data_IF_658505591176
#
_entry.id   IF_658505591176
#
_cell.length_a   1.000
_cell.length_b   1.000
_cell.length_c   1.000
_cell.angle_alpha   90.00
_cell.angle_beta   90.00
_cell.angle_gamma   90.00
#
_symmetry.space_group_name_H-M   'P 1'
#
loop_
_entity.id
_entity.type
_entity.pdbx_description
1 polymer ?
#
# COMPACT_ATOMS: atom_id res chain seq x y z
N UNK A 1 0.04 -56.79 -9.04
CA UNK A 1 -0.92 -56.65 -8.40
C UNK A 1 -0.73 -55.95 -7.07
N UNK A 2 -0.34 -56.14 -6.10
CA UNK A 2 -0.18 -54.87 -5.51
C UNK A 2 0.17 -53.44 -5.24
N UNK A 3 0.99 -53.15 -6.07
CA UNK A 3 1.56 -51.96 -6.52
C UNK A 3 0.15 -51.28 -7.64
N UNK A 4 -0.13 -52.37 -8.16
CA UNK A 4 -1.37 -51.28 -8.95
C UNK A 4 -2.76 -51.17 -7.98
N UNK A 5 -3.36 -52.10 -7.22
CA UNK A 5 -4.14 -51.70 -6.37
C UNK A 5 -3.55 -50.17 -4.75
N UNK A 6 -2.33 -50.34 -5.16
CA UNK A 6 -1.35 -49.13 -4.02
C UNK A 6 -1.91 -47.98 -4.85
N UNK A 7 -1.28 -48.12 -6.44
CA UNK A 7 -1.72 -46.49 -7.04
C UNK A 7 -2.97 -46.43 -7.36
N UNK A 8 -4.11 -47.22 -7.32
CA UNK A 8 -5.64 -47.26 -8.04
C UNK A 8 -6.40 -46.70 -6.50
N UNK A 9 -6.27 -46.72 -5.57
CA UNK A 9 -6.56 -46.01 -4.21
C UNK A 9 -5.70 -44.93 -3.22
N UNK A 10 -4.64 -44.92 -3.73
CA UNK A 10 -3.30 -44.05 -3.89
C UNK A 10 -4.12 -43.11 -3.07
N UNK A 11 -5.16 -42.00 -3.43
CA UNK A 11 -6.09 -40.94 -2.90
C UNK A 11 -6.62 -41.20 -1.44
N UNK A 12 -6.99 -42.43 -1.96
CA UNK A 12 -7.59 -42.91 0.01
C UNK A 12 -6.58 -43.52 0.92
N UNK A 13 -5.30 -42.92 0.71
CA UNK A 13 -4.31 -43.33 1.87
C UNK A 13 -3.85 -44.78 1.52
N UNK A 14 -4.01 -45.37 0.65
CA UNK A 14 -3.47 -46.62 0.58
C UNK A 14 -2.04 -46.53 -0.27
N UNK A 15 -1.29 -47.49 0.53
CA UNK A 15 0.51 -47.05 -0.20
C UNK A 15 0.85 -48.14 0.43
N UNK A 16 1.77 -48.67 -0.69
CA UNK A 16 2.88 -50.29 -0.37
C UNK A 16 4.40 -49.75 0.48
N UNK A 17 4.29 -50.39 1.47
CA UNK A 17 5.54 -50.04 2.43
C UNK A 17 5.89 -51.51 2.63
N UNK A 18 7.44 -52.01 2.89
CA UNK A 18 7.59 -53.10 2.68
C UNK A 18 6.73 -54.22 1.92
N UNK A 19 6.42 -54.41 1.09
CA UNK A 19 5.23 -55.60 -0.12
C UNK A 19 4.26 -55.69 0.90
N UNK A 20 3.95 -54.70 1.94
CA UNK A 20 2.30 -54.56 2.05
C UNK A 20 1.93 -53.32 1.95
N UNK A 21 0.44 -53.04 1.85
CA UNK A 21 -0.61 -52.33 1.46
C UNK A 21 -0.72 -51.84 3.04
N UNK A 22 -0.61 -50.80 3.15
CA UNK A 22 -0.99 -49.93 4.38
C UNK A 22 -1.83 -48.87 4.21
N UNK A 23 -2.77 -48.66 5.14
CA UNK A 23 -3.54 -46.95 4.74
C UNK A 23 -2.65 -46.29 5.92
N UNK A 24 -2.64 -44.72 5.26
CA UNK A 24 -2.07 -43.82 5.90
C UNK A 24 -2.68 -43.03 6.71
N UNK A 25 -4.30 -42.98 6.61
CA UNK A 25 -5.42 -42.69 7.46
C UNK A 25 -5.36 -43.18 8.60
N UNK A 26 -5.58 -44.56 8.68
CA UNK A 26 -6.27 -45.44 9.69
C UNK A 26 -4.52 -46.14 10.66
N UNK A 27 -3.51 -45.56 9.63
CA UNK A 27 -2.14 -46.06 10.44
C UNK A 27 -2.15 -47.38 10.61
N UNK A 28 -3.18 -48.11 10.09
CA UNK A 28 -3.69 -49.86 10.32
C UNK A 28 -2.82 -50.67 9.17
N UNK A 29 -2.35 -52.09 9.51
CA UNK A 29 -1.36 -52.95 8.81
C UNK A 29 -2.68 -53.31 8.11
N UNK A 30 -2.78 -52.69 6.67
CA UNK A 30 -3.89 -53.20 6.10
C UNK A 30 -3.51 -55.07 5.17
N UNK A 31 -3.85 -56.03 6.23
CA UNK A 31 -4.22 -56.70 5.59
C UNK A 31 -5.09 -57.06 4.67
N UNK A 32 -5.20 -56.26 3.40
CA UNK A 32 -5.95 -56.41 2.55
C UNK A 32 -5.14 -57.76 0.97
N UNK A 33 -5.56 -58.64 1.61
CA UNK A 33 -5.04 -59.67 0.50
C UNK A 33 -5.82 -59.76 -0.89
N UNK A 34 -6.86 -58.97 -0.96
CA UNK A 34 -8.01 -58.77 -2.05
C UNK A 34 -8.72 -57.49 -2.38
N UNK A 35 -9.05 -57.45 -3.41
CA UNK A 35 -9.47 -55.84 -3.76
C UNK A 35 -10.84 -55.43 -2.99
N UNK A 36 -11.94 -56.65 -2.03
CA UNK A 36 -12.43 -56.50 -1.57
C UNK A 36 -12.52 -55.65 -0.02
N UNK A 37 -11.10 -56.31 0.61
CA UNK A 37 -10.88 -55.89 1.45
C UNK A 37 -10.91 -54.50 1.54
N UNK A 38 -9.88 -54.01 0.80
CA UNK A 38 -9.64 -52.84 0.87
C UNK A 38 -10.92 -51.59 0.67
N UNK A 39 -11.85 -51.67 -0.29
CA UNK A 39 -13.03 -50.97 -0.45
C UNK A 39 -14.05 -51.24 0.27
N UNK A 40 -14.18 -52.61 1.39
CA UNK A 40 -14.48 -52.27 2.91
C UNK A 40 -14.05 -51.53 3.81
N UNK A 41 -12.60 -51.61 3.90
CA UNK A 41 -11.74 -50.80 4.49
C UNK A 41 -11.94 -48.96 4.50
N UNK A 42 -12.35 -48.90 3.19
CA UNK A 42 -12.31 -47.63 2.74
C UNK A 42 -13.55 -47.07 3.50
N UNK A 43 -14.77 -48.11 2.56
CA UNK A 43 -16.17 -47.10 3.12
C UNK A 43 -16.60 -47.03 4.71
N UNK A 44 -15.56 -47.78 5.75
CA UNK A 44 -16.04 -47.89 7.17
C UNK A 44 -15.51 -46.59 7.71
N UNK A 45 -16.70 -46.05 8.64
CA UNK A 45 -16.93 -44.83 9.29
C UNK A 45 -15.50 -44.09 9.81
N UNK A 46 -14.93 -44.90 10.13
CA UNK A 46 -13.47 -44.69 11.05
C UNK A 46 -12.33 -44.38 9.82
N UNK A 47 -12.57 -45.01 8.92
CA UNK A 47 -11.16 -44.51 7.70
C UNK A 47 -11.87 -43.12 7.30
N UNK A 48 -13.02 -42.77 7.07
CA UNK A 48 -13.93 -41.66 6.76
C UNK A 48 -13.92 -40.33 7.55
N UNK A 49 -14.24 -40.53 8.68
CA UNK A 49 -13.19 -39.69 9.68
C UNK A 49 -12.26 -39.47 9.97
N UNK A 50 -11.42 -40.25 9.54
CA UNK A 50 -9.98 -40.20 9.79
C UNK A 50 -8.80 -39.36 8.67
N UNK A 51 -9.69 -39.78 7.36
CA UNK A 51 -9.73 -39.21 5.88
C UNK A 51 -9.79 -37.98 6.14
N UNK A 52 -11.30 -37.57 6.73
CA UNK A 52 -11.24 -35.72 6.99
C UNK A 52 -10.58 -35.12 7.60
N UNK A 53 -10.60 -35.81 9.12
CA UNK A 53 -9.66 -35.15 10.22
C UNK A 53 -7.93 -34.76 9.53
N UNK A 54 -7.40 -36.06 8.81
CA UNK A 54 -6.07 -35.54 8.38
C UNK A 54 -6.23 -34.30 7.15
N UNK A 55 -7.05 -34.25 6.10
CA UNK A 55 -7.32 -34.12 4.63
C UNK A 55 -7.30 -32.47 5.27
N UNK A 56 -8.26 -32.25 6.35
CA UNK A 56 -8.39 -30.57 7.30
C UNK A 56 -7.06 -30.17 7.89
N UNK A 57 -6.82 -30.99 8.70
CA UNK A 57 -5.05 -30.51 9.05
C UNK A 57 -4.52 -30.11 8.17
N UNK A 58 -4.16 -31.12 7.35
CA UNK A 58 -3.08 -30.61 5.95
C UNK A 58 -3.31 -29.10 5.63
N UNK A 59 -5.28 -28.92 5.14
CA UNK A 59 -5.78 -27.97 4.81
C UNK A 59 -5.16 -26.65 5.45
N UNK A 60 -5.05 -26.68 6.79
CA UNK A 60 -5.29 -26.13 7.54
C UNK A 60 -3.50 -24.92 7.96
N UNK A 61 -2.79 -26.46 7.56
CA UNK A 61 -1.09 -26.39 7.66
C UNK A 61 -0.69 -25.84 6.41
N UNK A 62 -1.41 -26.05 5.35
CA UNK A 62 -1.13 -25.32 3.97
C UNK A 62 -1.73 -24.09 3.99
N UNK A 63 -2.18 -23.73 4.98
CA UNK A 63 -2.97 -22.15 4.84
C UNK A 63 -2.01 -21.30 5.93
N UNK A 64 -1.36 -21.97 6.87
CA UNK A 64 -1.16 -21.80 8.03
C UNK A 64 0.55 -21.14 7.02
N UNK A 65 1.06 -21.86 5.94
CA UNK A 65 2.79 -21.70 5.86
C UNK A 65 2.40 -20.62 4.57
N UNK A 66 1.29 -20.46 3.89
CA UNK A 66 0.59 -19.02 3.36
C UNK A 66 0.93 -17.94 3.80
N UNK A 67 -0.09 -18.40 5.10
CA UNK A 67 -0.68 -17.00 5.92
C UNK A 67 0.70 -15.22 5.97
N UNK A 68 1.61 -15.56 6.51
CA UNK A 68 2.96 -14.77 6.57
C UNK A 68 2.81 -13.96 5.32
N UNK A 69 2.57 -14.30 3.58
CA UNK A 69 2.95 -13.55 3.12
C UNK A 69 1.41 -13.03 2.37
N UNK A 70 -0.24 -13.54 2.91
CA UNK A 70 -1.57 -13.54 3.03
C UNK A 70 -1.33 -11.95 3.48
N UNK A 71 -0.69 -11.88 4.99
CA UNK A 71 -0.78 -10.65 5.76
C UNK A 71 0.18 -9.74 5.94
N UNK A 72 1.42 -9.93 5.07
CA UNK A 72 1.90 -9.22 4.38
C UNK A 72 1.04 -8.15 3.57
N UNK A 73 0.52 -9.28 2.55
CA UNK A 73 -0.05 -8.21 1.27
C UNK A 73 -1.46 -7.26 2.08
N UNK A 74 -2.13 -7.77 2.92
CA UNK A 74 -3.07 -7.43 3.50
C UNK A 74 -2.66 -6.08 3.92
N UNK A 75 -1.73 -6.25 5.23
CA UNK A 75 -1.86 -5.16 5.85
C UNK A 75 -0.79 -4.19 5.18
N UNK A 76 -0.01 -4.21 4.25
CA UNK A 76 0.37 -3.26 3.22
C UNK A 76 -0.73 -2.70 2.54
N UNK A 77 -1.38 -3.08 2.01
CA UNK A 77 -2.98 -2.55 1.64
C UNK A 77 -4.05 -1.87 2.08
N UNK A 78 -3.99 -2.13 3.87
CA UNK A 78 -4.50 -1.30 4.16
C UNK A 78 -3.86 -0.25 4.87
N UNK A 79 -2.76 -0.05 4.80
CA UNK A 79 -2.00 0.78 5.55
C UNK A 79 -1.08 0.71 7.33
N UNK A 80 -1.25 -0.87 7.28
CA UNK A 80 -1.32 -0.96 8.18
C UNK A 80 0.02 -1.49 8.86
N UNK A 81 0.77 -1.08 9.44
CA UNK A 81 2.58 -1.27 9.84
C UNK A 81 2.63 -2.95 10.08
N UNK A 82 3.38 -3.53 9.91
CA UNK A 82 3.50 -4.96 10.23
C UNK A 82 3.71 -4.89 11.86
N UNK A 83 4.68 -4.20 12.27
CA UNK A 83 4.80 -3.64 13.71
C UNK A 83 3.69 -4.25 14.77
N UNK A 84 2.20 -3.89 14.22
CA UNK A 84 1.07 -4.00 14.84
C UNK A 84 1.04 -5.89 14.79
N UNK A 85 1.64 -6.54 14.18
CA UNK A 85 1.32 -7.98 14.69
C UNK A 85 1.87 -8.44 16.15
N UNK A 86 2.75 -7.76 17.04
CA UNK A 86 3.01 -7.69 18.41
C UNK A 86 1.59 -7.93 18.86
N UNK A 87 1.08 -7.14 18.82
CA UNK A 87 -0.43 -6.60 19.84
C UNK A 87 -0.93 -7.37 19.98
N UNK A 88 -0.79 -8.28 21.31
CA UNK A 88 -1.67 -9.23 22.47
C UNK A 88 -3.21 -9.45 21.69
N UNK A 89 -3.73 -8.47 21.37
CA UNK A 89 -4.95 -8.46 20.57
C UNK A 89 -5.17 -8.99 18.91
N UNK A 90 -4.42 -8.65 18.56
CA UNK A 90 -4.43 -9.13 17.30
C UNK A 90 -3.34 -10.72 17.17
N UNK A 91 -3.03 -11.65 18.04
CA UNK A 91 -2.57 -12.77 18.24
C UNK A 91 -3.56 -13.44 18.79
N UNK A 92 -3.83 -12.96 19.36
CA UNK A 92 -5.93 -13.70 19.84
C UNK A 92 -6.28 -13.81 19.00
N UNK A 93 -6.61 -12.54 18.17
CA UNK A 93 -7.50 -12.63 16.81
C UNK A 93 -7.30 -13.78 15.91
N UNK A 94 -6.02 -13.80 15.79
CA UNK A 94 -5.61 -15.11 14.51
C UNK A 94 -6.01 -16.05 15.42
N UNK A 95 -5.50 -16.60 16.89
CA UNK A 95 -5.89 -17.77 17.12
C UNK A 95 -7.17 -17.96 17.67
N UNK A 96 -7.95 -17.41 17.97
CA UNK A 96 -9.49 -17.74 17.71
C UNK A 96 -10.45 -17.93 16.46
N UNK A 97 -9.64 -17.59 15.00
CA UNK A 97 -9.50 -18.23 13.63
C UNK A 97 -9.16 -19.29 13.68
N UNK A 98 -7.98 -20.05 14.83
CA UNK A 98 -7.84 -21.87 14.54
C UNK A 98 -6.10 -20.78 14.17
N UNK A 99 -5.57 -19.88 13.78
CA UNK A 99 -4.27 -19.82 13.10
C UNK A 99 -3.51 -19.36 14.61
N UNK A 100 -1.67 -19.79 13.74
CA UNK A 100 -1.14 -18.82 14.92
C UNK A 100 -0.34 -17.44 13.75
N UNK A 101 -0.24 -16.49 14.99
CA UNK A 101 -0.24 -15.33 13.90
C UNK A 101 1.39 -15.37 13.93
N UNK A 102 1.48 -15.03 12.13
CA UNK A 102 2.51 -14.77 12.08
C UNK A 102 3.50 -13.54 12.78
N UNK A 103 4.52 -13.92 12.97
CA UNK A 103 5.68 -13.21 13.42
C UNK A 103 6.12 -12.05 12.30
N UNK A 104 6.48 -10.53 12.90
CA UNK A 104 6.69 -9.51 11.90
C UNK A 104 7.87 -9.67 11.21
N UNK A 105 9.26 -10.40 11.71
CA UNK A 105 9.83 -10.76 11.15
C UNK A 105 9.78 -11.37 9.72
N UNK A 106 9.35 -12.87 9.63
CA UNK A 106 8.61 -13.71 9.09
C UNK A 106 7.78 -13.26 7.92
N UNK A 107 7.20 -11.88 8.27
CA UNK A 107 6.37 -11.44 7.49
C UNK A 107 6.71 -10.22 6.51
N UNK A 108 7.88 -9.52 7.20
CA UNK A 108 8.52 -8.83 6.59
C UNK A 108 9.78 -9.29 5.10
N UNK A 109 9.93 -10.70 5.38
CA UNK A 109 10.60 -11.46 3.90
C UNK A 109 9.83 -11.24 2.45
N UNK A 110 8.40 -11.41 2.94
CA UNK A 110 7.41 -11.20 1.56
C UNK A 110 7.50 -9.20 0.96
N UNK A 111 7.97 -8.61 1.68
CA UNK A 111 7.78 -7.40 1.31
C UNK A 111 8.41 -6.79 -0.27
N UNK A 112 9.17 -7.32 0.04
CA UNK A 112 10.03 -7.21 -1.40
C UNK A 112 9.50 -7.81 -3.02
N UNK A 113 8.90 -9.17 -2.37
CA UNK A 113 8.10 -10.13 -3.44
C UNK A 113 7.20 -9.28 -3.61
N UNK A 114 6.43 -8.59 -2.89
CA UNK A 114 4.99 -7.63 -2.91
C UNK A 114 5.17 -6.90 -3.75
N UNK A 115 6.78 -5.74 -3.29
CA UNK A 115 6.85 -4.79 -3.80
C UNK A 115 7.30 -4.42 -5.27
N UNK A 116 8.17 -5.87 -5.59
CA UNK A 116 8.34 -6.17 -7.02
C UNK A 116 7.49 -6.28 -7.54
N UNK A 117 6.25 -7.23 -7.43
CA UNK A 117 5.05 -7.49 -8.24
C UNK A 117 4.48 -6.22 -8.39
N UNK A 118 4.32 -5.48 -7.73
CA UNK A 118 3.81 -4.03 -7.15
C UNK A 118 4.11 -3.19 -8.38
N UNK A 119 5.76 -3.00 -8.53
CA UNK A 119 5.97 -2.53 -9.55
C UNK A 119 5.95 -3.19 -11.36
N UNK A 120 6.00 -4.35 -11.12
CA UNK A 120 5.77 -5.08 -12.42
C UNK A 120 4.38 -4.48 -12.95
N UNK A 121 3.28 -4.79 -12.32
CA UNK A 121 2.02 -4.14 -12.20
C UNK A 121 1.76 -2.38 -12.81
N UNK A 122 2.80 -1.87 -12.37
CA UNK A 122 2.95 -0.53 -12.16
C UNK A 122 3.51 -0.06 -14.03
N UNK A 123 4.56 -1.30 -14.05
CA UNK A 123 5.25 -0.63 -14.80
C UNK A 123 4.21 -0.88 -16.50
N UNK A 124 3.62 -2.40 -16.14
CA UNK A 124 2.50 -2.86 -16.89
C UNK A 124 1.59 -1.41 -17.80
N UNK A 125 0.98 -0.79 -16.32
CA UNK A 125 -0.31 -0.33 -16.37
C UNK A 125 0.22 1.54 -16.98
N UNK A 126 1.56 1.64 -16.65
CA UNK A 126 2.03 2.84 -17.49
C UNK A 126 2.91 2.77 -19.09
N UNK A 127 2.69 1.61 -19.35
CA UNK A 127 3.44 1.16 -20.68
C UNK A 127 2.54 1.71 -21.84
N UNK A 128 3.49 2.73 -22.47
CA UNK A 128 2.96 3.38 -24.06
C UNK A 128 1.69 4.04 -23.54
N UNK A 129 1.82 4.64 -22.36
CA UNK A 129 0.76 5.53 -21.87
C UNK A 129 1.40 7.10 -22.11
N UNK A 130 0.83 8.10 -22.11
CA UNK A 130 0.72 9.72 -22.05
C UNK A 130 0.48 10.09 -20.22
N UNK A 131 2.40 10.37 -19.62
CA UNK A 131 2.22 10.49 -18.47
C UNK A 131 2.01 11.99 -18.11
N UNK A 132 1.24 11.95 -16.93
CA UNK A 132 1.82 13.43 -15.85
C UNK A 132 2.72 12.35 -14.55
N UNK A 133 3.36 13.79 -14.13
CA UNK A 133 4.46 13.61 -13.55
C UNK A 133 4.17 14.20 -12.07
N UNK A 134 3.72 14.41 -10.63
CA UNK A 134 3.93 14.73 -9.70
C UNK A 134 5.08 14.81 -8.99
N UNK A 135 5.83 16.09 -8.07
CA UNK A 135 7.02 16.17 -7.33
C UNK A 135 6.31 16.49 -6.02
N UNK A 136 7.23 16.46 -5.12
CA UNK A 136 6.72 16.71 -3.75
C UNK A 136 7.52 16.68 -2.76
N UNK A 137 8.16 17.83 -2.06
CA UNK A 137 9.21 17.86 -1.61
C UNK A 137 9.18 17.85 0.10
N UNK A 138 9.56 16.91 1.05
CA UNK A 138 9.33 17.66 2.77
C UNK A 138 10.38 17.35 3.17
N UNK A 139 10.44 18.20 4.47
CA UNK A 139 11.98 18.19 4.76
C UNK A 139 11.44 17.22 6.71
N UNK A 140 12.25 16.70 6.94
CA UNK A 140 12.15 15.99 8.49
C UNK A 140 13.57 15.68 9.11
N UNK A 141 13.92 16.27 10.17
CA UNK A 141 14.90 16.19 10.83
C UNK A 141 16.38 16.22 10.10
N UNK A 142 16.38 17.37 9.21
CA UNK A 142 17.65 17.43 8.32
C UNK A 142 17.71 16.44 6.97
N UNK A 143 17.00 15.65 7.34
CA UNK A 143 16.76 14.48 5.76
C UNK A 143 15.31 15.63 5.22
N UNK A 144 15.85 15.62 3.43
CA UNK A 144 15.50 15.94 2.73
C UNK A 144 14.81 14.87 1.58
N UNK A 145 13.48 14.66 1.21
CA UNK A 145 12.38 13.43 0.91
C UNK A 145 11.91 13.82 0.14
N UNK A 146 11.90 13.87 -1.47
CA UNK A 146 11.92 13.69 -2.81
C UNK A 146 10.77 12.77 -3.05
N UNK A 147 9.82 13.03 -3.17
CA UNK A 147 8.32 11.98 -3.76
C UNK A 147 8.42 12.13 -5.43
N UNK A 148 8.45 11.23 -5.74
CA UNK A 148 8.38 11.11 -7.46
C UNK A 148 6.97 10.30 -8.04
N UNK A 149 6.14 10.64 -8.36
CA UNK A 149 5.01 9.73 -8.60
C UNK A 149 4.35 10.40 -10.15
N UNK A 150 4.13 9.25 -10.46
CA UNK A 150 3.71 9.09 -12.23
C UNK A 150 2.21 8.57 -12.38
N UNK A 151 1.40 8.97 -13.64
CA UNK A 151 -0.17 8.30 -13.70
C UNK A 151 0.00 8.93 -15.11
N UNK A 152 -1.11 8.02 -15.51
CA UNK A 152 -1.61 8.11 -16.67
C UNK A 152 -2.72 9.47 -17.40
N UNK A 153 -2.66 10.06 -18.01
CA UNK A 153 -3.41 11.60 -18.19
C UNK A 153 -4.67 10.73 -18.28
N UNK A 154 -4.85 9.81 -19.23
CA UNK A 154 -6.22 9.14 -19.54
C UNK A 154 -6.99 8.69 -18.11
N UNK A 155 -6.38 8.31 -17.30
CA UNK A 155 -6.78 7.80 -15.58
C UNK A 155 -5.82 8.35 -14.85
N UNK A 156 -6.05 9.83 -14.97
CA UNK A 156 -5.48 10.53 -13.57
C UNK A 156 -5.55 10.16 -11.97
N UNK A 157 -7.29 9.69 -12.05
CA UNK A 157 -7.41 9.07 -10.48
C UNK A 157 -6.55 8.14 -10.11
N UNK A 158 -5.70 7.35 -11.11
CA UNK A 158 -4.58 6.77 -10.86
C UNK A 158 -3.28 6.80 -10.95
N UNK A 159 -2.79 6.69 -9.59
CA UNK A 159 -1.25 7.62 -9.59
C UNK A 159 -0.05 6.69 -8.68
N UNK A 160 0.89 6.32 -9.00
CA UNK A 160 2.13 5.48 -8.06
C UNK A 160 3.28 5.82 -8.01
N UNK A 161 3.77 6.32 -6.50
CA UNK A 161 4.69 6.29 -6.11
C UNK A 161 6.25 6.07 -6.78
N UNK A 162 6.50 6.38 -7.63
CA UNK A 162 7.63 5.64 -8.89
C UNK A 162 9.11 5.68 -7.97
N UNK A 163 9.33 6.70 -7.31
CA UNK A 163 10.98 6.81 -6.78
C UNK A 163 10.04 7.70 -5.31
N UNK A 164 11.42 7.43 -4.11
CA UNK A 164 10.88 8.42 -2.81
C UNK A 164 12.64 8.24 -2.79
N UNK A 165 13.08 9.10 -2.84
CA UNK A 165 14.60 9.90 -2.71
C UNK A 165 14.95 10.41 -1.59
N UNK A 166 15.86 10.11 -0.70
CA UNK A 166 16.49 10.75 0.73
C UNK A 166 17.54 11.30 0.64
N UNK A 167 17.43 12.15 0.59
CA UNK A 167 19.12 13.38 0.51
C UNK A 167 19.47 14.10 2.10
N UNK A 168 20.48 14.22 2.31
CA UNK A 168 20.83 15.59 3.25
C UNK A 168 21.31 16.92 2.44
N UNK A 169 21.80 16.49 1.53
CA UNK A 169 21.97 17.61 0.46
C UNK A 169 20.82 18.59 -0.37
N UNK A 170 21.45 20.12 -0.10
CA UNK A 170 20.37 21.10 -0.85
C UNK A 170 19.54 20.84 -2.05
N UNK A 171 18.92 20.78 -1.95
CA UNK A 171 17.98 20.55 -3.76
C UNK A 171 18.57 21.14 -5.09
N UNK A 172 19.17 21.06 -5.47
CA UNK A 172 19.12 21.35 -6.81
C UNK A 172 18.75 21.13 -8.43
N UNK A 173 18.33 22.38 -9.08
CA UNK A 173 17.51 21.82 -9.96
C UNK A 173 17.78 21.14 -11.27
N UNK A 174 19.18 20.74 -11.07
CA UNK A 174 20.35 20.10 -12.34
C UNK A 174 19.98 18.30 -11.85
N UNK A 175 20.21 18.34 -9.85
CA UNK A 175 19.76 16.84 -9.18
C UNK A 175 18.53 16.66 -9.38
N UNK A 176 17.67 17.42 -9.10
CA UNK A 176 16.20 17.28 -9.08
C UNK A 176 16.08 16.57 -11.01
N UNK A 177 16.64 17.14 -11.61
CA UNK A 177 16.47 16.38 -13.06
C UNK A 177 16.91 15.17 -13.23
N UNK A 178 17.64 14.90 -12.72
CA UNK A 178 18.77 13.42 -12.66
C UNK A 178 17.79 12.34 -12.50
N UNK A 179 17.28 12.81 -10.88
CA UNK A 179 16.75 11.98 -10.00
C UNK A 179 15.53 11.85 -11.25
N UNK A 180 14.17 12.80 -11.47
CA UNK A 180 13.59 12.44 -12.49
C UNK A 180 13.79 11.32 -13.48
N UNK A 181 15.28 11.40 -14.42
CA UNK A 181 15.36 10.84 -15.24
C UNK A 181 15.66 8.95 -15.11
N UNK A 182 16.51 8.98 -13.86
CA UNK A 182 16.59 8.19 -13.07
C UNK A 182 15.27 6.86 -12.63
N UNK A 183 14.64 8.17 -11.74
CA UNK A 183 13.22 7.34 -11.69
C UNK A 183 12.50 7.07 -12.65
N UNK A 184 12.39 7.21 -13.77
CA UNK A 184 11.59 6.76 -15.12
C UNK A 184 12.00 5.53 -15.67
N UNK A 185 13.93 5.94 -15.34
CA UNK A 185 14.33 4.83 -16.31
C UNK A 185 14.37 3.37 -15.60
N UNK A 186 13.75 3.37 -14.05
CA UNK A 186 13.42 2.09 -13.51
C UNK A 186 12.40 1.60 -13.47
N UNK A 187 11.54 2.30 -14.05
CA UNK A 187 9.74 1.76 -14.49
C UNK A 187 9.83 1.62 -16.25
N UNK A 188 11.55 1.46 -17.05
CA UNK A 188 10.76 1.60 -18.51
C UNK A 188 10.53 3.05 -18.68
N UNK A 189 10.12 3.65 -18.32
CA UNK A 189 9.20 5.24 -19.16
C UNK A 189 10.25 5.92 -19.90
N UNK A 190 10.00 6.91 -20.62
CA UNK A 190 10.69 7.70 -21.33
C UNK A 190 10.18 9.16 -21.14
N UNK A 191 10.84 9.94 -20.47
CA UNK A 191 11.07 11.79 -20.42
C UNK A 191 9.59 12.52 -21.96
N UNK A 192 10.26 11.33 -22.79
CA UNK A 192 9.42 12.06 -24.01
C UNK A 192 7.60 11.49 -24.03
N UNK A 193 7.05 10.24 -23.13
CA UNK A 193 6.22 10.71 -22.83
C UNK A 193 5.47 11.39 -21.80
N UNK A 194 6.37 11.79 -20.93
CA UNK A 194 6.15 12.87 -20.13
C UNK A 194 5.35 14.25 -20.95
N UNK A 195 3.56 14.25 -20.56
CA UNK A 195 2.80 15.29 -21.11
C UNK A 195 2.72 16.76 -19.81
N UNK A 196 2.40 16.52 -18.59
CA UNK A 196 2.11 17.29 -17.95
C UNK A 196 3.07 16.79 -16.66
N UNK A 197 3.86 17.67 -15.86
CA UNK A 197 4.18 18.12 -14.62
C UNK A 197 3.32 19.32 -13.67
N UNK A 198 3.26 18.34 -12.37
CA UNK A 198 3.09 18.99 -11.38
C UNK A 198 3.50 19.35 -10.29
N UNK A 199 4.27 20.38 -9.88
CA UNK A 199 5.08 20.80 -8.56
C UNK A 199 4.63 21.97 -7.68
N UNK A 200 4.96 22.23 -6.23
CA UNK A 200 5.32 23.23 -5.83
C UNK A 200 5.88 24.48 -6.54
N UNK A 201 5.28 25.86 -6.04
CA UNK A 201 6.18 26.97 -7.12
C UNK A 201 7.56 27.07 -6.35
N UNK A 202 8.24 26.60 -5.88
CA UNK A 202 9.56 26.91 -5.17
C UNK A 202 10.40 26.97 -6.05
N UNK A 203 11.46 27.86 -5.30
CA UNK A 203 12.55 28.85 -6.95
C UNK A 203 13.34 27.90 -7.66
N UNK A 204 13.41 26.68 -7.26
CA UNK A 204 14.34 25.10 -7.72
C UNK A 204 13.36 24.66 -8.60
N UNK A 205 12.19 24.60 -8.55
CA UNK A 205 11.15 24.03 -9.34
C UNK A 205 10.91 24.66 -10.31
N UNK A 206 10.94 26.23 -10.43
CA UNK A 206 11.38 26.99 -11.75
C UNK A 206 12.45 27.49 -12.44
N UNK A 207 13.56 27.15 -11.88
CA UNK A 207 14.81 26.65 -12.83
C UNK A 207 14.20 25.24 -13.22
N UNK A 208 13.93 24.48 -12.41
CA UNK A 208 13.51 23.07 -13.43
C UNK A 208 12.87 23.22 -14.50
N UNK A 209 11.90 23.55 -13.91
CA UNK A 209 10.98 23.89 -15.81
C UNK A 209 11.33 24.84 -17.05
N UNK A 210 12.69 25.89 -16.32
CA UNK A 210 13.56 26.56 -17.43
C UNK A 210 14.49 25.40 -17.80
N UNK A 211 15.19 24.59 -17.10
CA UNK A 211 15.76 23.28 -17.98
C UNK A 211 15.02 22.57 -18.83
N UNK A 212 13.78 21.87 -18.03
CA UNK A 212 13.00 20.83 -18.91
C UNK A 212 12.24 21.31 -20.13
N UNK A 213 11.92 22.57 -19.83
CA UNK A 213 11.79 23.75 -21.14
C UNK A 213 12.47 23.50 -22.77
N UNK A 214 13.74 23.85 -22.02
CA UNK A 214 14.65 23.53 -23.10
C UNK A 214 14.74 22.44 -24.03
N UNK A 215 14.72 21.32 -23.69
CA UNK A 215 15.06 20.06 -23.82
C UNK A 215 13.57 19.51 -24.56
N UNK A 216 12.39 19.99 -23.93
CA UNK A 216 11.07 19.27 -23.95
C UNK A 216 10.16 20.68 -23.99
N UNK A 217 9.70 20.94 -25.30
CA UNK A 217 8.66 22.10 -25.08
C UNK A 217 7.32 22.09 -25.04
N UNK A 218 6.93 20.97 -25.51
CA UNK A 218 5.75 20.39 -25.02
C UNK A 218 4.99 20.42 -23.62
N UNK A 219 5.90 20.13 -22.91
CA UNK A 219 5.84 19.99 -21.69
C UNK A 219 5.00 21.03 -21.00
N UNK A 220 3.96 20.56 -20.50
CA UNK A 220 2.46 21.51 -19.57
C UNK A 220 3.53 21.93 -18.06
N UNK A 221 3.30 22.57 -17.73
CA UNK A 221 3.98 22.79 -16.23
C UNK A 221 2.94 23.32 -14.98
N UNK A 222 2.04 22.94 -14.43
CA UNK A 222 1.25 23.20 -13.53
C UNK A 222 1.84 23.36 -11.88
N UNK A 223 1.13 24.33 -11.41
CA UNK A 223 2.06 24.61 -9.93
C UNK A 223 0.82 24.15 -8.94
N UNK A 224 1.28 23.30 -7.63
CA UNK A 224 -0.14 22.62 -7.26
C UNK A 224 -0.76 23.87 -6.65
N UNK A 225 -1.88 23.56 -6.93
CA UNK A 225 -3.10 24.00 -6.27
C UNK A 225 -3.05 24.26 -4.53
N UNK A 226 -2.60 23.76 -3.97
CA UNK A 226 -2.99 23.05 -2.11
C UNK A 226 -1.66 24.38 -2.00
N UNK A 227 -0.68 24.58 -2.52
CA UNK A 227 0.55 24.94 -2.38
C UNK A 227 -0.06 26.47 -2.26
N UNK A 228 -0.65 27.01 -3.24
CA UNK A 228 -0.97 28.25 -3.94
C UNK A 228 -2.06 28.52 -2.82
N UNK A 229 -3.64 27.69 -2.39
CA UNK A 229 -4.38 28.00 -1.27
C UNK A 229 -3.33 27.95 0.32
N UNK A 230 -2.29 27.90 0.64
CA UNK A 230 -1.34 27.76 1.73
C UNK A 230 -0.68 28.96 1.28
N UNK A 231 -0.07 29.14 0.44
CA UNK A 231 0.90 30.73 0.19
C UNK A 231 -0.20 31.60 0.53
N UNK A 232 -1.45 32.15 -0.31
CA UNK A 232 -2.67 32.85 -0.14
C UNK A 232 -2.80 32.84 1.68
N UNK A 233 -3.45 31.96 2.54
CA UNK A 233 -3.68 31.73 3.67
C UNK A 233 -2.87 32.45 4.61
N UNK A 234 -1.42 31.37 4.17
CA UNK A 234 0.11 32.40 5.33
C UNK A 234 -0.08 34.27 5.13
N UNK A 235 0.09 34.58 3.59
CA UNK A 235 -0.44 35.73 3.54
C UNK A 235 -1.29 36.50 3.84
N UNK A 236 -2.39 36.00 4.03
CA UNK A 236 -3.81 36.77 4.93
C UNK A 236 -3.08 36.99 6.58
N UNK A 237 -2.59 35.52 6.96
CA UNK A 237 -2.32 35.70 8.40
C UNK A 237 -1.34 36.47 8.86
N UNK A 238 0.03 36.84 7.84
CA UNK A 238 0.51 37.68 7.92
C UNK A 238 0.17 39.38 7.90
N UNK A 239 -0.69 39.44 6.89
CA UNK A 239 -1.41 40.89 7.29
C UNK A 239 -2.28 41.23 8.14
N UNK A 240 -2.88 40.19 8.93
CA UNK A 240 -4.17 40.19 10.06
C UNK A 240 -3.19 39.53 11.48
N UNK A 241 -2.34 40.34 11.36
CA UNK A 241 -1.35 39.57 13.12
C UNK A 241 -2.11 39.53 14.35
N UNK A 242 -2.94 40.35 14.18
CA UNK A 242 -3.92 40.80 15.44
C UNK A 242 -4.85 39.46 15.41
N UNK A 243 -5.41 39.14 14.47
CA UNK A 243 -6.46 38.06 14.13
C UNK A 243 -5.73 36.59 14.43
N UNK A 244 -4.37 36.64 13.74
CA UNK A 244 -3.54 35.24 14.06
C UNK A 244 -2.93 35.55 15.37
N UNK A 245 -2.56 36.74 16.00
CA UNK A 245 -2.51 35.92 17.66
C UNK A 245 -3.76 35.94 18.57
N UNK A 246 -4.78 36.99 18.57
CA UNK A 246 -6.00 35.95 18.98
C UNK A 246 -6.18 34.37 18.27
N UNK A 247 -5.78 34.15 17.48
CA UNK A 247 -6.68 32.57 17.43
C UNK A 247 -5.45 31.83 17.79
N UNK A 248 -4.12 32.16 18.31
CA UNK A 248 -3.18 31.50 18.70
C UNK A 248 -3.69 31.46 19.99
N UNK A 249 -3.93 32.50 20.76
CA UNK A 249 -4.34 32.63 21.97
C UNK A 249 -5.35 31.59 22.80
N UNK A 250 -6.50 31.42 21.40
CA UNK A 250 -7.81 30.94 21.83
C UNK A 250 -7.46 29.23 21.48
N UNK A 251 -6.79 28.89 20.57
CA UNK A 251 -5.94 27.48 20.47
C UNK A 251 -4.90 26.97 21.83
N UNK A 252 -4.34 27.89 22.39
CA UNK A 252 -3.45 27.75 23.59
C UNK A 252 -4.22 27.82 24.90
N UNK A 253 -5.40 28.13 25.13
CA UNK A 253 -6.31 28.30 26.25
C UNK A 253 -6.95 26.33 25.65
N UNK A 254 -7.94 26.53 24.59
CA UNK A 254 -8.47 25.02 23.84
C UNK A 254 -7.55 23.94 24.87
N UNK A 255 -6.01 24.01 24.56
CA UNK A 255 -5.28 22.98 24.73
C UNK A 255 -5.21 22.21 26.04
N UNK A 256 -5.00 23.33 26.92
CA UNK A 256 -4.41 23.15 28.47
C UNK A 256 -6.09 22.89 28.80
N UNK A 257 -7.10 23.21 28.38
CA UNK A 257 -8.31 22.96 29.15
C UNK A 257 -9.59 22.45 28.22
N UNK A 258 -9.80 21.49 29.10
CA UNK A 258 -11.26 20.50 27.75
C UNK A 258 -12.20 21.38 28.00
N UNK A 259 -12.33 21.94 29.06
CA UNK A 259 -13.78 22.15 29.68
C UNK A 259 -13.98 23.66 28.33
N UNK A 260 -12.89 24.70 28.45
CA UNK A 260 -13.26 25.28 27.35
C UNK A 260 -13.25 25.04 25.68
N UNK A 261 -13.07 23.97 25.32
CA UNK A 261 -13.82 23.05 24.17
C UNK A 261 -14.98 23.33 23.98
N UNK A 262 -15.66 22.73 24.86
CA UNK A 262 -17.26 22.73 24.83
C UNK A 262 -18.08 24.24 24.73
N UNK A 263 -17.45 25.16 25.46
CA UNK A 263 -17.74 26.85 25.28
C UNK A 263 -17.31 27.23 23.82
N UNK A 264 -16.21 27.08 23.39
CA UNK A 264 -16.55 27.08 21.96
C UNK A 264 -17.21 26.25 20.81
N UNK A 265 -17.38 25.46 20.88
CA UNK A 265 -18.31 24.69 20.31
C UNK A 265 -19.52 25.54 20.17
N UNK A 266 -20.10 26.17 21.66
CA UNK A 266 -21.57 26.93 21.55
C UNK A 266 -21.34 27.87 20.85
N UNK A 267 -20.52 28.81 20.65
CA UNK A 267 -20.20 29.96 20.11
C UNK A 267 -20.28 30.05 18.58
N UNK A 268 -19.83 28.49 17.91
CA UNK A 268 -20.05 28.11 16.47
C UNK A 268 -18.63 27.70 16.27
N UNK A 269 -18.51 26.67 15.52
CA UNK A 269 -17.31 26.49 14.86
C UNK A 269 -16.74 27.27 13.73
N UNK A 270 -15.80 28.21 14.07
CA UNK A 270 -15.62 28.64 12.79
C UNK A 270 -15.63 27.91 11.64
N UNK A 271 -16.28 28.28 10.33
CA UNK A 271 -17.17 27.74 8.86
C UNK A 271 -15.78 26.71 8.88
N UNK A 272 -16.03 25.21 8.52
CA UNK A 272 -14.60 24.74 8.28
C UNK A 272 -13.82 25.26 7.55
N UNK A 273 -12.62 25.15 7.61
CA UNK A 273 -11.66 25.58 6.90
C UNK A 273 -11.78 24.99 5.25
N UNK A 274 -12.64 23.90 5.56
CA UNK A 274 -13.11 23.47 3.96
C UNK A 274 -13.92 24.17 3.07
N UNK A 275 -15.40 24.90 3.88
CA UNK A 275 -16.20 25.70 3.90
C UNK A 275 -15.35 26.88 3.33
N UNK A 276 -14.47 27.92 3.73
CA UNK A 276 -14.26 28.60 3.22
C UNK A 276 -13.04 28.83 2.20
N UNK A 277 -12.73 27.76 2.33
CA UNK A 277 -11.53 27.31 0.95
C UNK A 277 -12.77 27.12 -0.16
N UNK A 278 -13.73 26.51 0.21
CA UNK A 278 -14.39 25.92 -1.06
C UNK A 278 -15.02 27.14 -1.69
N UNK A 279 -15.70 27.86 -0.92
CA UNK A 279 -16.00 29.19 -1.48
C UNK A 279 -15.29 30.01 -2.23
N UNK A 280 -13.86 30.17 -1.70
CA UNK A 280 -12.91 31.08 -2.62
C UNK A 280 -12.14 30.07 -3.85
N UNK A 281 -12.36 28.34 -3.55
CA UNK A 281 -12.07 27.93 -5.28
C UNK A 281 -13.40 28.15 -6.03
N UNK A 282 -14.40 28.31 -5.50
CA UNK A 282 -15.66 28.97 -6.23
C UNK A 282 -15.46 29.88 -6.86
N UNK A 283 -14.85 30.99 -6.28
CA UNK A 283 -14.78 32.57 -6.63
C UNK A 283 -13.68 32.36 -7.63
N UNK A 284 -12.28 32.24 -7.06
CA UNK A 284 -11.45 32.17 -8.40
C UNK A 284 -11.26 31.08 -9.21
N UNK A 285 -12.25 30.08 -9.44
CA UNK A 285 -12.40 29.30 -10.85
C UNK A 285 -13.25 30.30 -11.55
N UNK A 286 -14.33 30.90 -11.22
CA UNK A 286 -15.29 31.94 -11.96
C UNK A 286 -14.63 33.02 -12.71
N UNK A 287 -13.76 33.50 -11.83
CA UNK A 287 -13.15 34.63 -12.44
C UNK A 287 -11.65 34.10 -13.63
N UNK A 288 -11.22 32.78 -13.37
CA UNK A 288 -10.00 32.05 -14.51
C UNK A 288 -10.93 31.57 -15.41
N UNK A 289 -12.34 30.86 -15.92
CA UNK A 289 -12.54 30.17 -16.61
C UNK A 289 -13.88 30.87 -17.22
N UNK A 290 -14.61 32.12 -16.83
CA UNK A 290 -15.26 33.16 -17.08
C UNK A 290 -15.52 34.48 -16.87
N UNK A 291 -14.47 34.86 -16.65
CA UNK A 291 -13.93 36.35 -16.55
C UNK A 291 -13.20 36.93 -17.85
#
# INVERSE_FOLDING_TARGET
>A
MLKEYAMRFKQHGIVLRYNKLMCKFCRCRAIFLNLSGIKQHISTNSHLSNEQTILESRKKQLIQEQLPEKVAKAFLEADIPLKKLRIPAIKELFQSMGFICPAESTTRRFVDKINNEMNMQIKSHLYNKLLFLMFDGSCKAGLHYINIMAGDIEEPSKKYLINQIVTVESETSERLFTYINDSLSLFNLHFTDVKMIISDGAPYNTKLKKLIKRQERSIVFITCFMHLLHNCAMKIRQTYKLTDQFIASVKDITVRCNKYRDLIEFVGKPPSVVEYVARMCHMVLFELFWG
#
